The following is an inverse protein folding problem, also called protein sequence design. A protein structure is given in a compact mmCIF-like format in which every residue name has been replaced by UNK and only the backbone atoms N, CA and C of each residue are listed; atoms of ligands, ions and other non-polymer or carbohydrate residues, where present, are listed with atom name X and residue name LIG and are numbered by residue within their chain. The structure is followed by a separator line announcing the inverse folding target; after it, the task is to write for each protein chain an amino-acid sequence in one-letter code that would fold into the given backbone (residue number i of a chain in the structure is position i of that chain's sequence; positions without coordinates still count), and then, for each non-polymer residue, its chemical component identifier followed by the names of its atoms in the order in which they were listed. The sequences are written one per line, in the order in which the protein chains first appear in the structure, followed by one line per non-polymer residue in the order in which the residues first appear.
data_IF_652109240544
#
_entry.id   IF_652109240544
#
_cell.length_a   1.000
_cell.length_b   1.000
_cell.length_c   1.000
_cell.angle_alpha   90.00
_cell.angle_beta   90.00
_cell.angle_gamma   90.00
#
_symmetry.space_group_name_H-M   'P 1'
#
loop_
_entity.id
_entity.type
_entity.pdbx_description
1 polymer ?
#
# COMPACT_ATOMS: atom_id res chain seq x y z
N UNK A 1 12.64 14.68 8.12
CA UNK A 1 11.51 13.55 7.83
C UNK A 1 10.14 14.45 7.27
N UNK A 2 9.44 13.81 6.23
CA UNK A 2 8.38 14.08 5.69
C UNK A 2 7.39 13.65 5.36
N UNK A 3 5.97 14.12 5.50
CA UNK A 3 4.99 12.95 5.58
C UNK A 3 4.07 13.38 4.13
N UNK A 4 3.45 12.51 3.64
CA UNK A 4 2.50 12.83 2.46
C UNK A 4 1.46 12.14 2.56
N UNK A 5 -0.05 12.68 2.94
CA UNK A 5 -0.88 11.78 3.21
C UNK A 5 -1.95 12.53 1.92
N UNK A 6 -2.42 11.49 1.26
CA UNK A 6 -3.11 10.95 -0.13
C UNK A 6 -4.36 10.04 -0.19
N UNK A 7 -5.40 10.36 -1.30
CA UNK A 7 -6.25 9.36 -0.96
C UNK A 7 -5.67 8.22 -2.29
N UNK A 8 -6.24 7.56 -1.53
CA UNK A 8 -5.94 5.84 -2.66
C UNK A 8 -6.45 6.23 -4.02
N UNK A 9 -5.68 6.16 -5.11
CA UNK A 9 -5.85 6.71 -6.55
C UNK A 9 -6.92 5.49 -7.20
N UNK A 10 -6.86 4.07 -6.22
CA UNK A 10 -7.72 3.21 -6.82
C UNK A 10 -9.18 3.47 -6.08
N UNK A 11 -10.21 3.04 -7.12
CA UNK A 11 -11.48 2.64 -6.28
C UNK A 11 -11.54 1.68 -5.38
N UNK A 12 -12.12 1.91 -4.62
CA UNK A 12 -12.80 0.95 -3.41
C UNK A 12 -13.75 0.26 -4.05
N UNK A 13 -13.00 -0.83 -4.39
CA UNK A 13 -14.20 -2.09 -4.70
C UNK A 13 -14.85 -2.91 -3.73
N UNK A 14 -15.72 -2.31 -3.31
CA UNK A 14 -16.62 -2.58 -1.98
C UNK A 14 -17.50 -4.06 -2.22
N UNK A 15 -16.90 -4.71 -3.48
CA UNK A 15 -17.59 -6.19 -3.67
C UNK A 15 -16.49 -6.61 -4.96
N UNK A 16 -14.90 -7.47 -4.37
CA UNK A 16 -14.77 -8.26 -5.27
C UNK A 16 -15.20 -10.02 -4.47
N UNK A 17 -15.44 -10.89 -5.28
CA UNK A 17 -15.93 -12.32 -4.79
C UNK A 17 -15.34 -12.63 -4.01
N UNK A 18 -15.53 -14.46 -3.81
CA UNK A 18 -14.90 -15.60 -3.25
C UNK A 18 -13.52 -15.39 -4.06
N UNK A 19 -12.26 -15.40 -3.43
CA UNK A 19 -10.46 -15.61 -4.02
C UNK A 19 -11.09 -17.16 -5.24
N UNK A 20 -10.48 -16.98 -6.16
CA UNK A 20 -10.59 -18.28 -7.04
C UNK A 20 -9.32 -19.16 -6.71
N UNK A 21 -9.96 -20.68 -6.57
CA UNK A 21 -9.00 -21.58 -6.63
C UNK A 21 -7.38 -21.40 -6.99
N UNK A 22 -7.17 -20.55 -7.97
CA UNK A 22 -5.93 -20.86 -8.18
C UNK A 22 -5.48 -19.35 -7.43
N UNK A 23 -5.87 -18.38 -7.08
CA UNK A 23 -5.24 -17.53 -5.86
C UNK A 23 -4.68 -18.46 -4.78
N UNK A 24 -5.39 -19.18 -4.16
CA UNK A 24 -5.33 -20.12 -3.10
C UNK A 24 -4.06 -20.80 -3.99
N UNK A 25 -4.15 -21.47 -4.16
CA UNK A 25 -2.47 -22.07 -4.74
C UNK A 25 -1.34 -21.05 -4.77
N UNK A 26 -1.28 -20.21 -5.77
CA UNK A 26 -0.26 -19.44 -5.73
C UNK A 26 0.17 -18.66 -3.88
N UNK A 27 -0.93 -18.37 -2.95
CA UNK A 27 -0.75 -18.25 -1.79
C UNK A 27 0.00 -19.33 -0.65
N UNK A 28 -0.90 -20.14 -1.14
CA UNK A 28 -0.07 -21.35 -0.11
C UNK A 28 1.41 -21.99 -0.37
N UNK A 29 2.09 -21.68 -1.92
CA UNK A 29 3.16 -21.73 -2.17
C UNK A 29 4.30 -20.42 -2.30
N UNK A 30 3.64 -19.45 -1.65
CA UNK A 30 4.20 -18.37 -1.39
C UNK A 30 4.96 -17.48 -1.88
N UNK A 31 4.24 -17.78 -3.36
CA UNK A 31 4.89 -16.82 -4.75
C UNK A 31 3.98 -15.13 -4.72
N UNK A 32 3.32 -15.27 -3.46
CA UNK A 32 2.63 -13.47 -3.61
C UNK A 32 3.65 -13.08 -2.99
N UNK A 33 4.11 -11.71 -3.52
CA UNK A 33 5.43 -10.71 -2.69
C UNK A 33 4.39 -10.06 -1.36
N UNK A 34 3.23 -9.89 -1.26
CA UNK A 34 2.31 -9.68 -0.41
C UNK A 34 1.27 -10.72 0.34
N UNK A 35 1.46 -11.60 0.69
CA UNK A 35 0.62 -13.11 0.93
C UNK A 35 -0.59 -12.34 2.69
N UNK A 36 0.33 -11.85 3.39
CA UNK A 36 -0.70 -11.17 4.51
C UNK A 36 -1.53 -9.66 4.33
N UNK A 37 -1.25 -8.99 3.67
CA UNK A 37 -1.92 -7.80 3.29
C UNK A 37 -2.72 -7.79 1.87
N UNK A 38 -2.96 -8.69 1.03
CA UNK A 38 -3.71 -8.14 -0.24
C UNK A 38 -5.00 -7.60 -0.04
N UNK A 39 -5.59 -8.54 0.84
CA UNK A 39 -6.57 -8.04 0.92
C UNK A 39 -7.28 -6.73 1.74
N UNK A 40 -5.85 -6.09 2.47
CA UNK A 40 -6.19 -4.97 3.13
C UNK A 40 -5.94 -3.62 2.15
N UNK A 41 -4.93 -3.67 1.28
CA UNK A 41 -4.37 -2.83 0.57
C UNK A 41 -5.63 -2.48 -0.69
N UNK A 42 -6.62 -3.44 -0.84
CA UNK A 42 -7.86 -2.97 -1.56
C UNK A 42 -8.85 -1.78 -1.05
N UNK A 43 -8.71 -1.93 0.72
CA UNK A 43 -9.44 -1.26 1.73
C UNK A 43 -8.88 -0.13 1.95
N UNK A 44 -7.89 0.69 1.52
CA UNK A 44 -7.28 1.46 1.67
C UNK A 44 -7.70 2.53 0.90
N UNK A 45 -8.92 3.23 1.92
CA UNK A 45 -8.90 5.38 1.45
C UNK A 45 -8.06 6.02 1.48
N UNK A 46 -6.84 6.16 2.47
CA UNK A 46 -5.89 6.81 2.41
C UNK A 46 -4.37 6.38 2.81
N UNK A 47 -3.59 6.93 1.85
CA UNK A 47 -2.37 6.26 2.25
C UNK A 47 -1.66 7.24 3.39
N UNK A 48 -0.72 7.22 3.99
CA UNK A 48 0.78 7.90 5.09
C UNK A 48 1.53 7.60 4.16
N UNK A 49 2.52 8.26 3.85
CA UNK A 49 4.29 7.97 3.26
C UNK A 49 4.94 8.77 4.02
N UNK A 50 5.82 8.21 4.76
CA UNK A 50 7.35 8.60 5.71
C UNK A 50 8.20 8.79 4.54
N UNK A 51 8.53 10.18 3.90
CA UNK A 51 9.92 10.01 3.74
C UNK A 51 11.40 10.73 4.90
N UNK A 52 12.67 9.85 4.28
CA UNK A 52 13.61 10.34 5.20
C UNK A 52 14.23 11.70 4.52
N UNK A 53 15.38 11.76 5.01
CA UNK A 53 16.12 13.56 5.03
C UNK A 53 16.27 13.43 3.46
N UNK A 54 16.05 12.80 2.74
CA UNK A 54 17.12 12.37 1.33
C UNK A 54 15.57 12.08 0.54
N UNK A 55 14.61 12.05 0.72
CA UNK A 55 12.98 12.04 -0.27
C UNK A 55 12.83 10.89 -0.65
N UNK A 56 13.29 9.53 0.10
CA UNK A 56 13.42 8.66 -0.56
C UNK A 56 11.90 8.36 0.60
N UNK A 57 11.41 7.53 -0.28
CA UNK A 57 9.85 6.66 1.08
C UNK A 57 10.23 5.40 1.98
N UNK A 58 10.19 5.58 3.13
CA UNK A 58 10.77 4.34 3.79
C UNK A 58 10.07 3.73 4.50
N UNK A 59 8.28 3.92 4.73
CA UNK A 59 7.41 3.86 5.46
C UNK A 59 6.09 4.08 5.00
N UNK A 60 5.26 3.44 4.80
CA UNK A 60 3.60 3.45 4.82
C UNK A 60 2.51 2.96 5.74
N UNK A 61 1.98 3.61 5.53
CA UNK A 61 0.24 3.29 6.28
C UNK A 61 -0.97 3.33 5.56
N UNK A 62 -1.84 2.28 5.25
CA UNK A 62 -2.81 1.93 5.36
C UNK A 62 -4.01 2.53 5.69
N UNK A 63 -4.71 3.47 5.73
CA UNK A 63 -6.40 3.77 6.50
C UNK A 63 -7.26 3.79 5.28
N UNK A 64 -8.32 2.79 6.54
CA UNK A 64 -9.56 2.74 5.95
C UNK A 64 -10.61 4.36 6.31
N UNK A 65 -11.22 4.11 5.84
CA UNK A 65 -13.07 5.05 5.63
C UNK A 65 -13.15 5.89 7.00
N UNK A 66 -13.08 4.79 7.87
CA UNK A 66 -13.48 4.99 8.93
C UNK A 66 -12.24 5.39 10.43
N UNK A 67 -10.87 5.31 8.97
CA UNK A 67 -9.62 6.55 9.52
C UNK A 67 -8.96 5.61 10.67
N UNK A 68 -9.29 3.73 10.43
CA UNK A 68 -8.61 3.36 11.16
C UNK A 68 -7.86 2.70 10.35
N UNK A 69 -5.89 2.23 11.08
CA UNK A 69 -5.14 1.94 10.43
C UNK A 69 -5.30 0.39 10.06
N UNK A 70 -5.22 0.00 8.98
CA UNK A 70 -5.59 -1.16 8.94
C UNK A 70 -4.26 -2.07 8.28
N UNK A 71 -3.18 -1.41 7.64
CA UNK A 71 -2.00 -1.84 7.57
C UNK A 71 -0.46 -0.99 7.28
N UNK A 72 0.46 -1.55 7.65
CA UNK A 72 1.69 -0.81 7.98
C UNK A 72 2.28 -1.67 7.33
N UNK A 73 3.48 -0.74 6.18
CA UNK A 73 4.42 -1.84 5.10
C UNK A 73 5.62 -0.65 5.46
N UNK A 74 6.50 -0.98 4.20
CA UNK A 74 6.77 -2.58 4.21
C UNK A 74 6.91 -3.17 5.83
N UNK A 75 6.95 -4.44 6.09
CA UNK A 75 6.88 -4.98 7.36
C UNK A 75 7.17 -6.73 7.13
N UNK A 76 8.25 -6.96 8.03
CA UNK A 76 9.09 -8.30 7.56
C UNK A 76 9.05 -8.44 6.28
N UNK A 77 8.41 -9.80 6.06
CA UNK A 77 8.47 -10.23 4.58
C UNK A 77 7.88 -9.48 3.38
N UNK A 78 6.61 -8.35 4.10
CA UNK A 78 5.93 -7.98 3.25
C UNK A 78 6.73 -6.61 2.48
N UNK A 79 6.42 -6.70 1.17
CA UNK A 79 6.91 -5.32 0.53
C UNK A 79 6.39 -4.20 0.59
N UNK A 80 7.10 -3.15 0.48
CA UNK A 80 5.91 -2.22 0.32
C UNK A 80 4.96 -1.58 -0.99
N UNK A 81 4.34 -1.44 -0.85
CA UNK A 81 3.24 -0.30 -1.74
C UNK A 81 4.00 0.72 -2.94
N UNK A 82 4.13 1.31 -1.77
CA UNK A 82 4.74 2.44 -2.76
C UNK A 82 6.18 2.99 -2.29
N UNK A 83 6.24 2.01 -1.01
CA UNK A 83 8.16 2.10 -0.82
C UNK A 83 9.20 1.01 -1.64
N UNK A 84 8.65 0.21 -2.74
CA UNK A 84 9.33 -0.79 -3.20
C UNK A 84 9.21 -0.09 -4.42
N UNK A 85 10.22 0.98 -5.03
CA UNK A 85 10.40 1.37 -6.21
C UNK A 85 11.73 2.36 -5.88
N UNK A 86 11.88 3.29 -7.19
CA UNK A 86 12.84 4.04 -6.97
C UNK A 86 12.45 6.02 -7.20
N UNK A 87 11.13 5.89 -6.53
CA UNK A 87 10.52 7.14 -6.29
C UNK A 87 10.60 8.16 -5.40
N UNK A 88 11.03 9.61 -5.79
CA UNK A 88 11.24 10.32 -4.67
C UNK A 88 9.99 11.27 -4.16
N UNK A 89 9.83 11.91 -3.04
CA UNK A 89 8.65 12.66 -2.88
C UNK A 89 8.48 13.94 -4.11
N UNK A 90 8.67 14.29 -4.66
CA UNK A 90 8.76 15.08 -5.50
C UNK A 90 7.70 14.29 -6.87
N UNK A 91 7.82 13.20 -7.35
CA UNK A 91 7.51 12.22 -8.04
C UNK A 91 5.89 11.99 -7.89
N UNK A 92 5.77 11.52 -5.94
CA UNK A 92 4.85 11.99 -5.89
C UNK A 92 3.48 12.96 -5.57
N UNK A 93 4.15 14.15 -5.26
CA UNK A 93 3.54 15.04 -5.48
C UNK A 93 3.15 15.48 -7.02
N UNK A 94 4.11 15.43 -8.12
CA UNK A 94 3.65 15.71 -9.48
C UNK A 94 2.42 14.38 -9.64
N UNK A 95 2.35 13.23 -9.43
CA UNK A 95 1.56 12.39 -9.89
C UNK A 95 0.15 12.55 -9.21
N UNK A 96 0.46 13.32 -8.35
CA UNK A 96 -0.88 12.89 -7.37
C UNK A 96 -1.79 14.29 -7.69
N UNK A 97 -0.87 15.42 -7.98
CA UNK A 97 -1.19 16.86 -8.63
C UNK A 97 -1.54 17.63 -7.50
N UNK A 98 -0.38 17.28 -6.11
CA UNK A 98 -0.59 17.65 -4.93
C UNK A 98 0.28 18.85 -4.96
#
# INVERSE_FOLDING_TARGET
MKYLKFKSPWENSGNKGKKSFIENIVFYLGLSSNPDYEYFIDRVEYWMVEFDEENIPIREIGIDDEGKVILKMPYKKNYGYWTDNSLEYKDFVAFLWL
#
